data_IF_837485810499
#
_entry.id   IF_837485810499
#
_cell.length_a   1.000
_cell.length_b   1.000
_cell.length_c   1.000
_cell.angle_alpha   90.00
_cell.angle_beta   90.00
_cell.angle_gamma   90.00
#
_symmetry.space_group_name_H-M   'P 1'
#
loop_
_entity.id
_entity.type
_entity.pdbx_description
1 polymer ?
#
# COMPACT_ATOMS: atom_id res chain seq x y z
N UNK A 1 -14.47 -16.17 1.91
CA UNK A 1 -15.24 -15.06 2.91
C UNK A 1 -14.02 -14.45 3.69
N UNK A 2 -13.92 -13.58 4.39
CA UNK A 2 -13.38 -12.66 4.96
C UNK A 2 -12.64 -12.97 6.20
N UNK A 3 -12.91 -14.31 6.66
CA UNK A 3 -12.44 -14.79 8.01
C UNK A 3 -11.39 -15.57 7.39
N UNK A 4 -10.97 -16.34 6.26
CA UNK A 4 -9.85 -16.49 5.95
C UNK A 4 -8.56 -15.80 6.19
N UNK A 5 -8.72 -14.59 4.91
CA UNK A 5 -7.39 -13.44 5.28
C UNK A 5 -7.06 -13.11 6.90
N UNK A 6 -7.91 -12.65 7.45
CA UNK A 6 -7.59 -12.17 8.57
C UNK A 6 -6.66 -13.13 9.57
N UNK A 7 -6.96 -14.22 9.43
CA UNK A 7 -5.97 -15.35 10.24
C UNK A 7 -5.08 -15.20 9.31
N UNK A 8 -4.68 -15.18 7.79
CA UNK A 8 -3.67 -15.70 7.27
C UNK A 8 -2.85 -14.04 7.04
N UNK A 9 -3.35 -13.22 7.28
CA UNK A 9 -2.36 -11.81 7.57
C UNK A 9 -1.98 -12.09 8.66
N UNK A 10 -2.73 -11.83 9.86
CA UNK A 10 -2.31 -12.21 11.38
C UNK A 10 -1.26 -12.88 11.00
N UNK A 11 -1.26 -14.28 10.83
CA UNK A 11 0.28 -15.12 10.83
C UNK A 11 1.18 -14.45 10.01
N UNK A 12 1.03 -13.86 8.89
CA UNK A 12 2.60 -13.09 8.23
C UNK A 12 2.70 -12.02 8.98
N UNK A 13 2.09 -11.47 9.47
CA UNK A 13 2.87 -10.39 10.60
C UNK A 13 3.06 -11.07 12.20
N UNK A 14 3.18 -12.30 12.10
CA UNK A 14 3.66 -12.92 13.43
C UNK A 14 2.86 -12.59 14.63
N UNK A 15 1.50 -12.32 14.39
CA UNK A 15 1.06 -11.78 15.42
C UNK A 15 -0.12 -13.06 16.37
N UNK A 16 0.13 -12.57 17.41
CA UNK A 16 -1.17 -13.80 18.17
C UNK A 16 -2.63 -12.77 17.85
N UNK A 17 -3.18 -13.89 18.40
CA UNK A 17 -5.10 -13.22 18.39
C UNK A 17 -5.08 -11.77 19.19
N UNK A 18 -4.27 -12.00 20.27
CA UNK A 18 -4.50 -11.29 21.49
C UNK A 18 -3.55 -9.91 21.07
N UNK A 19 -2.66 -10.03 20.59
CA UNK A 19 -2.24 -8.57 20.04
C UNK A 19 -2.51 -7.93 19.32
N UNK A 20 -3.17 -9.20 18.31
CA UNK A 20 -4.11 -8.32 16.56
C UNK A 20 -5.61 -7.54 17.60
N UNK A 21 -6.32 -8.24 18.26
CA UNK A 21 -7.21 -7.45 19.37
C UNK A 21 -7.05 -6.11 20.16
N UNK A 22 -5.91 -5.98 20.94
CA UNK A 22 -5.22 -5.33 21.07
C UNK A 22 -4.91 -3.86 20.44
N UNK A 23 -4.41 -3.98 19.10
CA UNK A 23 -4.43 -3.32 18.23
C UNK A 23 -5.75 -2.73 17.49
N UNK A 24 -6.68 -3.62 17.34
CA UNK A 24 -7.73 -3.18 16.80
C UNK A 24 -9.12 -2.75 17.92
N UNK A 25 -8.36 -2.70 19.24
CA UNK A 25 -9.27 -2.27 20.25
C UNK A 25 -10.62 -3.07 20.50
N UNK A 26 -10.46 -4.43 20.60
CA UNK A 26 -11.46 -5.07 20.64
C UNK A 26 -10.87 -6.72 21.45
N UNK A 27 -11.80 -7.48 22.02
CA UNK A 27 -11.73 -8.58 22.63
C UNK A 27 -11.10 -9.88 21.94
N UNK A 28 -10.11 -10.69 22.36
CA UNK A 28 -9.58 -11.93 21.64
C UNK A 28 -10.32 -12.74 20.98
N UNK A 29 -11.84 -12.92 22.18
CA UNK A 29 -12.59 -13.55 21.72
C UNK A 29 -13.45 -13.05 20.16
N UNK A 30 -13.05 -11.68 20.18
CA UNK A 30 -13.87 -11.00 19.19
C UNK A 30 -13.34 -11.31 17.71
N UNK A 31 -11.79 -11.49 17.46
CA UNK A 31 -11.11 -12.03 16.99
C UNK A 31 -11.18 -13.27 16.12
N UNK A 32 -11.44 -14.22 17.23
CA UNK A 32 -11.24 -15.40 16.96
C UNK A 32 -12.79 -15.74 16.19
N UNK A 33 -14.09 -14.80 16.72
CA UNK A 33 -15.01 -15.39 16.19
C UNK A 33 -15.13 -14.75 14.56
N UNK A 34 -14.01 -13.77 14.29
CA UNK A 34 -14.06 -13.18 12.54
C UNK A 34 -12.59 -14.31 12.15
N UNK A 35 -11.88 -14.75 12.32
CA UNK A 35 -11.29 -15.99 11.75
C UNK A 35 -12.01 -17.14 11.70
N UNK A 36 -12.84 -17.47 12.32
CA UNK A 36 -14.25 -18.78 12.61
C UNK A 36 -15.34 -18.45 11.78
N UNK A 37 -15.23 -17.41 10.77
CA UNK A 37 -16.15 -17.01 9.78
C UNK A 37 -18.27 -16.76 11.11
N UNK A 38 -17.37 -17.12 12.17
CA UNK A 38 -18.83 -16.44 12.96
C UNK A 38 -19.60 -15.26 13.30
N UNK A 39 -18.57 -14.22 13.19
CA UNK A 39 -18.86 -12.87 12.97
C UNK A 39 -18.13 -11.49 11.95
N UNK A 40 -18.01 -11.08 11.22
CA UNK A 40 -17.74 -9.98 10.61
C UNK A 40 -17.51 -8.36 11.00
N UNK A 41 -16.37 -8.43 10.82
CA UNK A 41 -15.73 -6.57 11.48
C UNK A 41 -16.69 -6.02 11.11
N UNK A 42 -17.01 -4.75 12.05
CA UNK A 42 -17.50 -3.82 10.92
C UNK A 42 -17.23 -2.62 10.42
N UNK A 43 -17.61 -1.67 9.49
CA UNK A 43 -16.49 -0.98 8.93
C UNK A 43 -15.41 -0.26 9.78
N UNK A 44 -15.73 0.18 10.64
CA UNK A 44 -14.18 0.93 11.28
C UNK A 44 -13.47 -0.36 11.74
N UNK A 45 -13.54 -1.49 12.40
CA UNK A 45 -12.72 -2.04 12.24
C UNK A 45 -12.18 -2.58 11.12
N UNK A 46 -13.19 -2.91 10.20
CA UNK A 46 -12.71 -3.79 8.76
C UNK A 46 -11.43 -2.38 8.14
N UNK A 47 -11.70 -1.06 8.40
CA UNK A 47 -10.67 -0.02 8.05
C UNK A 47 -9.35 -0.33 8.42
N UNK A 48 -9.25 -0.70 10.50
CA UNK A 48 -8.37 -0.43 10.84
C UNK A 48 -7.39 -2.11 10.68
N UNK A 49 -8.11 -2.72 10.70
CA UNK A 49 -7.44 -4.43 9.75
C UNK A 49 -6.88 -4.25 8.66
N UNK A 50 -7.40 -3.34 7.55
CA UNK A 50 -6.47 -2.91 6.35
C UNK A 50 -5.52 -2.19 6.32
N UNK A 51 -5.27 -1.36 7.56
CA UNK A 51 -4.21 -0.32 7.64
C UNK A 51 -3.27 -1.54 8.71
N UNK A 52 -3.63 -2.36 9.48
CA UNK A 52 -2.36 -2.65 10.00
C UNK A 52 -2.01 -4.07 9.15
N UNK A 53 -2.67 -4.75 8.41
CA UNK A 53 -1.86 -5.61 7.28
C UNK A 53 -1.89 -4.86 6.07
N UNK A 54 -1.44 -3.64 5.87
CA UNK A 54 -1.47 -2.94 4.59
C UNK A 54 -1.89 -3.11 3.64
N UNK A 55 -2.59 -3.00 3.66
CA UNK A 55 -4.05 -3.92 2.39
C UNK A 55 -4.96 -3.16 2.45
N UNK A 56 -5.59 -3.12 1.00
CA UNK A 56 -6.90 -2.33 0.60
C UNK A 56 -7.99 -3.00 1.31
N UNK A 57 -9.26 -2.36 1.45
CA UNK A 57 -10.39 -3.05 2.37
C UNK A 57 -10.97 -3.87 0.78
N UNK A 58 -10.88 -4.00 -0.58
CA UNK A 58 -11.21 -5.01 -0.84
C UNK A 58 -10.59 -5.82 -1.06
N UNK A 59 -9.09 -5.81 -0.74
CA UNK A 59 -8.56 -7.06 -0.75
C UNK A 59 -8.20 -7.55 0.39
N UNK A 60 -8.51 -7.44 1.60
CA UNK A 60 -9.09 -8.13 2.86
C UNK A 60 -10.31 -8.78 2.87
N UNK A 61 -11.27 -7.96 1.68
CA UNK A 61 -12.46 -8.93 1.32
C UNK A 61 -12.36 -9.94 0.78
N UNK A 62 -11.74 -9.99 -0.27
CA UNK A 62 -11.56 -10.94 -1.11
C UNK A 62 -11.62 -13.10 -0.82
N UNK A 63 -11.69 -13.58 -1.30
CA UNK A 63 -11.18 -14.71 -0.97
C UNK A 63 -9.65 -15.15 -1.21
N UNK A 64 -8.93 -15.11 -0.86
CA UNK A 64 -7.82 -15.11 -1.20
C UNK A 64 -6.89 -16.52 -0.50
N UNK A 65 -6.55 -17.03 -1.70
CA UNK A 65 -5.65 -18.83 -1.04
C UNK A 65 -4.09 -18.23 -0.55
N UNK A 66 -3.57 -18.82 0.40
CA UNK A 66 -2.54 -18.34 0.83
C UNK A 66 -0.63 -18.22 0.32
N UNK A 67 -1.21 -18.45 -1.25
CA UNK A 67 -0.16 -18.07 -2.20
C UNK A 67 -0.46 -16.40 -2.80
N UNK A 68 -1.88 -16.51 -2.85
CA UNK A 68 -2.08 -14.79 -3.30
C UNK A 68 -1.95 -14.49 -2.34
N UNK A 69 -2.22 -14.42 -1.11
CA UNK A 69 -1.89 -13.61 0.00
C UNK A 69 -0.18 -13.25 0.05
N UNK A 70 0.56 -13.92 -0.32
CA UNK A 70 1.89 -13.58 -0.39
C UNK A 70 2.36 -13.04 -1.73
N UNK A 71 1.43 -13.02 -2.59
CA UNK A 71 1.58 -11.69 -3.70
C UNK A 71 0.61 -10.57 -3.71
N UNK A 72 -0.21 -10.25 -2.74
CA UNK A 72 -0.53 -9.07 -2.63
C UNK A 72 0.54 -8.01 -2.43
N UNK A 73 0.49 -7.76 -3.07
CA UNK A 73 1.53 -5.80 -3.31
C UNK A 73 0.76 -4.77 -2.32
N UNK A 74 2.10 -4.22 -0.80
CA UNK A 74 1.60 -3.70 -0.38
C UNK A 74 0.71 -2.29 -0.35
N UNK A 75 -0.04 -2.28 0.31
CA UNK A 75 -0.87 -1.39 0.16
C UNK A 75 -0.40 0.45 -0.29
N UNK A 76 -1.24 0.67 -2.09
CA UNK A 76 -0.99 1.99 -2.64
C UNK A 76 0.80 1.66 -3.18
N UNK A 77 0.80 0.40 -3.70
CA UNK A 77 2.09 -0.15 -4.47
C UNK A 77 1.67 -1.17 -5.06
N UNK A 78 2.00 -1.20 -6.30
CA UNK A 78 1.33 -2.07 -7.69
C UNK A 78 2.73 -2.77 -8.87
N UNK A 79 2.63 -3.82 -8.54
CA UNK A 79 3.39 -4.24 -9.95
C UNK A 79 2.93 -4.93 -10.94
N UNK A 80 3.50 -3.92 -12.06
CA UNK A 80 2.87 -3.99 -14.00
C UNK A 80 3.48 -4.84 -14.30
N UNK A 81 4.48 -5.75 -13.69
CA UNK A 81 5.24 -6.60 -14.50
C UNK A 81 6.97 -6.41 -14.75
N UNK A 82 7.47 -7.03 -15.48
CA UNK A 82 8.88 -6.65 -15.67
C UNK A 82 9.32 -6.15 -17.09
N UNK A 83 9.79 -5.17 -16.80
CA UNK A 83 10.40 -4.55 -18.69
C UNK A 83 11.65 -4.63 -18.59
N UNK A 84 11.92 -4.38 -20.41
CA UNK A 84 13.15 -4.38 -20.77
C UNK A 84 13.64 -2.78 -21.20
N UNK A 85 14.58 -2.96 -20.82
CA UNK A 85 15.67 -1.92 -21.50
C UNK A 85 15.58 -1.66 -22.80
N UNK A 86 15.08 -0.96 -24.20
CA UNK A 86 15.52 -1.04 -24.98
C UNK A 86 16.85 -0.47 -25.17
N UNK A 87 17.37 -0.25 -26.84
CA UNK A 87 18.30 0.27 -27.28
C UNK A 87 19.21 1.48 -27.09
N UNK A 88 18.07 2.40 -27.09
CA UNK A 88 18.41 3.93 -26.88
C UNK A 88 17.89 4.34 -25.35
N UNK A 89 18.44 2.98 -24.22
CA UNK A 89 18.05 3.46 -22.74
C UNK A 89 16.22 3.54 -22.15
N UNK A 90 15.27 3.10 -23.42
CA UNK A 90 14.25 3.56 -23.24
C UNK A 90 13.41 2.60 -22.62
N UNK A 91 12.88 3.13 -21.47
CA UNK A 91 11.61 2.04 -20.74
C UNK A 91 10.25 2.16 -21.16
N UNK A 92 9.66 1.26 -21.51
CA UNK A 92 8.25 1.43 -21.61
C UNK A 92 7.18 1.28 -20.83
N UNK A 93 6.44 2.54 -20.10
CA UNK A 93 5.57 2.52 -19.23
C UNK A 93 4.53 1.14 -19.56
N UNK A 94 3.87 0.60 -18.81
CA UNK A 94 3.19 -0.65 -19.02
C UNK A 94 1.92 0.16 -19.38
N UNK A 95 1.39 0.02 -20.01
CA UNK A 95 -0.76 0.15 -20.64
C UNK A 95 -1.27 0.29 -19.17
N UNK A 96 -1.19 -0.44 -18.40
CA UNK A 96 -1.97 -0.79 -17.11
C UNK A 96 -1.37 0.39 -16.12
N UNK A 97 -0.13 0.88 -16.31
CA UNK A 97 0.42 1.92 -14.89
C UNK A 97 -0.17 3.32 -15.92
N UNK A 98 0.12 3.39 -17.05
CA UNK A 98 -0.46 4.84 -17.96
C UNK A 98 -1.89 4.50 -17.31
N UNK A 99 -2.52 3.71 -17.58
CA UNK A 99 -4.08 4.26 -17.10
C UNK A 99 -4.67 4.69 -15.96
N UNK A 100 -3.91 3.70 -14.80
CA UNK A 100 -3.86 3.59 -13.45
C UNK A 100 -3.39 5.07 -12.73
N UNK A 101 -2.28 5.66 -13.44
CA UNK A 101 -1.77 6.68 -12.74
C UNK A 101 -2.22 8.22 -13.63
N UNK A 102 -2.81 7.71 -14.98
CA UNK A 102 -2.99 9.18 -16.03
C UNK A 102 -1.98 9.57 -16.81
N UNK A 103 -0.83 9.11 -17.39
CA UNK A 103 0.27 8.95 -17.74
C UNK A 103 -0.12 9.03 -19.25
N UNK A 104 -0.15 10.61 -19.91
CA UNK A 104 -0.41 10.40 -21.03
C UNK A 104 1.25 10.83 -22.46
N UNK A 105 0.80 11.19 -23.35
CA UNK A 105 1.54 12.03 -24.44
C UNK A 105 2.04 13.16 -23.90
N UNK A 106 3.33 13.33 -23.82
CA UNK A 106 2.87 14.81 -23.43
C UNK A 106 3.40 15.35 -21.74
N UNK A 107 3.60 14.43 -21.32
CA UNK A 107 3.44 14.49 -19.39
C UNK A 107 4.73 14.91 -19.01
N UNK A 108 5.12 15.63 -18.45
CA UNK A 108 6.33 16.08 -17.78
C UNK A 108 6.44 14.90 -16.67
N UNK A 109 7.58 13.85 -16.96
CA UNK A 109 8.20 13.45 -15.84
C UNK A 109 9.22 13.65 -14.87
N UNK A 110 9.26 13.54 -13.36
CA UNK A 110 10.92 13.87 -13.06
C UNK A 110 11.30 12.05 -12.41
N UNK A 111 12.51 11.86 -12.85
CA UNK A 111 13.25 10.80 -12.20
C UNK A 111 14.23 11.55 -11.67
N UNK A 112 14.30 10.53 -10.83
CA UNK A 112 15.18 10.43 -9.49
C UNK A 112 15.97 9.27 -9.03
N UNK A 113 16.97 9.72 -9.02
CA UNK A 113 18.20 8.22 -8.61
C UNK A 113 18.08 8.10 -7.37
N UNK A 114 18.71 6.81 -6.58
CA UNK A 114 18.81 6.41 -5.20
C UNK A 114 20.28 5.42 -5.71
N UNK A 115 21.67 6.09 -5.12
CA UNK A 115 22.69 5.43 -4.82
C UNK A 115 22.59 3.91 -4.02
N UNK A 116 22.05 3.67 -2.91
CA UNK A 116 22.27 2.50 -2.06
C UNK A 116 21.48 1.38 -2.39
N UNK A 117 19.96 1.86 -3.25
CA UNK A 117 19.33 0.81 -3.91
C UNK A 117 19.49 0.63 -5.58
N UNK A 118 20.70 1.55 -6.23
CA UNK A 118 20.64 1.59 -7.29
C UNK A 118 19.30 1.22 -8.14
N UNK A 119 18.51 2.17 -7.59
CA UNK A 119 16.57 2.31 -7.94
C UNK A 119 16.16 3.78 -8.76
N UNK A 120 15.44 3.79 -9.50
CA UNK A 120 15.07 4.86 -10.41
C UNK A 120 13.38 5.16 -9.55
N UNK A 121 13.05 5.97 -9.40
CA UNK A 121 11.88 6.12 -9.25
C UNK A 121 11.38 7.36 -10.52
N UNK A 122 10.01 7.82 -10.84
CA UNK A 122 9.32 8.61 -12.06
C UNK A 122 8.10 8.87 -11.32
N UNK A 123 7.91 10.36 -11.30
CA UNK A 123 7.10 10.74 -10.75
C UNK A 123 6.13 11.72 -11.73
N UNK A 124 5.03 12.34 -11.50
CA UNK A 124 4.77 13.01 -12.69
C UNK A 124 4.83 14.59 -11.62
N UNK A 125 5.29 15.64 -12.23
CA UNK A 125 5.54 16.79 -11.89
C UNK A 125 4.68 17.99 -11.67
N UNK A 126 3.24 17.53 -11.80
CA UNK A 126 2.55 18.03 -11.04
C UNK A 126 2.46 17.86 -9.39
N UNK A 127 2.46 16.83 -9.71
CA UNK A 127 2.25 16.27 -7.90
C UNK A 127 3.92 16.92 -7.05
N UNK A 128 4.59 17.02 -8.10
CA UNK A 128 6.36 17.43 -7.52
C UNK A 128 6.17 18.54 -7.05
N UNK A 129 5.58 19.84 -7.47
CA UNK A 129 5.52 20.92 -7.18
C UNK A 129 4.68 20.86 -5.90
N UNK A 130 3.39 20.06 -5.94
CA UNK A 130 2.91 20.13 -4.64
C UNK A 130 3.41 19.36 -3.38
N UNK A 131 4.39 18.40 -3.29
CA UNK A 131 5.02 18.30 -2.49
C UNK A 131 6.14 18.87 -2.06
N UNK A 132 6.53 19.69 -2.90
CA UNK A 132 8.12 20.46 -2.92
C UNK A 132 7.38 21.88 -2.23
N UNK A 133 6.19 22.60 -2.47
CA UNK A 133 5.36 23.37 -1.75
C UNK A 133 5.25 22.63 -0.22
N UNK A 134 4.81 21.80 0.18
CA UNK A 134 4.49 21.10 1.24
C UNK A 134 5.87 21.45 2.57
N UNK A 135 7.24 20.89 1.43
CA UNK A 135 8.39 20.64 2.56
C UNK A 135 8.78 22.17 2.93
N UNK A 136 8.54 23.37 1.38
CA UNK A 136 9.18 24.55 1.85
C UNK A 136 7.93 25.24 2.82
N UNK A 137 6.57 24.93 3.14
CA UNK A 137 5.98 25.18 3.95
C UNK A 137 6.15 25.08 5.13
N UNK A 138 6.64 23.27 5.50
CA UNK A 138 6.89 23.01 6.84
C UNK A 138 8.05 23.59 7.34
N UNK A 139 9.41 23.96 6.56
CA UNK A 139 10.28 24.94 6.93
C UNK A 139 10.21 25.42 7.30
N UNK A 140 9.40 26.75 6.77
CA UNK A 140 9.15 28.03 7.26
C UNK A 140 8.26 28.16 8.81
N UNK A 141 7.50 26.96 8.64
CA UNK A 141 6.49 26.72 10.17
C UNK A 141 7.35 26.80 11.15
N UNK A 142 9.00 25.86 10.91
CA UNK A 142 9.94 25.33 11.88
C UNK A 142 10.89 27.18 12.26
N UNK A 143 11.43 27.69 11.63
CA UNK A 143 11.73 29.16 11.40
C UNK A 143 10.95 30.13 12.51
N UNK A 144 9.44 29.64 12.57
CA UNK A 144 8.74 31.00 13.09
C UNK A 144 8.32 31.11 14.73
N UNK A 145 9.06 30.16 15.52
CA UNK A 145 8.83 29.55 16.90
C UNK A 145 10.07 30.15 17.12
N UNK A 146 11.46 31.00 17.07
CA UNK A 146 11.74 31.52 18.27
C UNK A 146 11.58 33.27 18.64
#
# INVERSE_FOLDING_TARGET
MIDMNIRTFRKKLKLSQEQLAEKVNVSRQTVAKWENGEAVPDIYKGKLLSEIFQVTLDQLSRSMNEEEVDQVAPRGKHFFGVVKVGERGQIVIPKQAREMYQIHAGDKLVVLGEDATRGIAVLKSDGFLQFAEMIRTSEIMEEGIE
#
